data_IF_486192291549
#
_entry.id   IF_486192291549
#
_cell.length_a   1.000
_cell.length_b   1.000
_cell.length_c   1.000
_cell.angle_alpha   90.00
_cell.angle_beta   90.00
_cell.angle_gamma   90.00
#
_symmetry.space_group_name_H-M   'P 1'
#
loop_
_entity.id
_entity.type
_entity.pdbx_description
1 polymer ?
#
# COMPACT_ATOMS: atom_id res chain seq x y z
N UNK A 1 -22.89 19.49 2.07
CA UNK A 1 -23.06 18.40 0.83
C UNK A 1 -24.84 17.55 2.04
N UNK A 2 -25.73 17.44 0.73
CA UNK A 2 -27.00 17.40 1.78
C UNK A 2 -26.85 15.64 1.22
N UNK A 3 -27.36 15.15 2.31
CA UNK A 3 -27.18 13.09 2.73
C UNK A 3 -25.93 12.45 2.42
N UNK A 4 -24.67 13.07 2.65
CA UNK A 4 -23.41 12.53 3.31
C UNK A 4 -24.30 11.62 4.51
N UNK A 5 -23.77 10.37 4.39
CA UNK A 5 -23.35 9.71 5.82
C UNK A 5 -22.24 9.62 6.11
N UNK A 6 -21.70 8.70 7.28
CA UNK A 6 -20.70 7.87 7.78
C UNK A 6 -20.82 6.54 8.46
N UNK A 7 -20.23 5.44 7.47
CA UNK A 7 -20.45 4.44 8.39
C UNK A 7 -19.44 3.30 8.27
N UNK A 8 -19.40 2.29 9.11
CA UNK A 8 -18.17 1.39 8.69
C UNK A 8 -18.03 1.27 7.26
N UNK A 9 -16.78 0.45 7.01
CA UNK A 9 -16.82 -0.48 5.66
C UNK A 9 -17.12 -1.47 5.78
N UNK A 10 -17.44 -2.09 6.91
CA UNK A 10 -18.55 -3.43 6.97
C UNK A 10 -19.85 -3.29 6.80
N UNK A 11 -20.07 -2.33 7.33
CA UNK A 11 -21.88 -1.59 7.64
C UNK A 11 -22.24 -1.16 5.62
N UNK A 12 -21.23 -0.74 5.27
CA UNK A 12 -21.11 0.04 3.89
C UNK A 12 -21.21 -1.62 2.55
N UNK A 13 -19.95 -2.67 3.42
CA UNK A 13 -20.31 -3.85 2.57
C UNK A 13 -21.43 -4.38 2.18
N UNK A 14 -22.24 -4.65 3.97
CA UNK A 14 -23.63 -5.13 3.62
C UNK A 14 -24.63 -4.47 3.13
N UNK A 15 -24.63 -3.20 2.89
CA UNK A 15 -25.98 -2.10 2.10
C UNK A 15 -25.81 -2.70 0.48
N UNK A 16 -24.46 -2.65 0.20
CA UNK A 16 -24.32 -2.79 -0.91
C UNK A 16 -24.45 -4.35 -1.74
N UNK A 17 -24.32 -5.44 -0.74
CA UNK A 17 -24.66 -6.37 -0.82
C UNK A 17 -25.90 -6.63 -0.82
N UNK A 18 -27.09 -6.27 -0.24
CA UNK A 18 -28.32 -6.03 0.09
C UNK A 18 -28.94 -5.42 -1.51
N UNK A 19 -28.18 -4.55 -2.00
CA UNK A 19 -28.18 -4.07 -3.03
C UNK A 19 -28.02 -4.79 -4.10
N UNK A 20 -27.06 -5.00 -4.28
CA UNK A 20 -26.53 -6.66 -5.67
C UNK A 20 -27.55 -7.60 -5.24
N UNK A 21 -27.66 -7.97 -4.46
CA UNK A 21 -28.93 -9.18 -4.47
C UNK A 21 -29.82 -8.95 -4.73
N UNK A 22 -30.56 -7.81 -4.69
CA UNK A 22 -31.83 -7.50 -5.09
C UNK A 22 -31.54 -7.38 -7.27
N UNK A 23 -30.61 -6.56 -7.51
CA UNK A 23 -30.52 -6.09 -8.86
C UNK A 23 -30.03 -7.46 -9.17
N UNK A 24 -29.33 -8.59 -9.23
CA UNK A 24 -29.02 -10.01 -9.62
C UNK A 24 -30.26 -10.49 -10.05
N UNK A 25 -31.54 -10.64 -8.97
CA UNK A 25 -32.54 -11.35 -8.71
C UNK A 25 -33.40 -10.36 -9.86
N UNK A 26 -33.42 -9.25 -10.08
CA UNK A 26 -33.54 -8.37 -10.62
C UNK A 26 -33.14 -8.40 -11.98
N UNK A 27 -31.87 -9.10 -12.81
CA UNK A 27 -31.53 -9.05 -13.94
C UNK A 27 -30.76 -10.26 -14.17
N UNK A 28 -30.80 -11.19 -13.22
CA UNK A 28 -30.53 -12.77 -13.68
C UNK A 28 -29.11 -13.02 -14.08
N UNK A 29 -28.15 -12.24 -13.28
CA UNK A 29 -26.02 -12.50 -13.54
C UNK A 29 -25.94 -12.55 -12.30
N UNK A 30 -25.58 -13.50 -11.49
CA UNK A 30 -25.23 -13.88 -10.16
C UNK A 30 -23.57 -13.80 -10.24
N UNK A 31 -22.58 -12.82 -9.96
CA UNK A 31 -21.10 -12.75 -10.32
C UNK A 31 -20.60 -12.75 -8.52
N UNK A 32 -20.71 -13.99 -7.93
CA UNK A 32 -20.31 -13.94 -6.46
C UNK A 32 -19.07 -13.87 -6.43
N UNK A 33 -18.71 -12.56 -5.83
CA UNK A 33 -17.68 -12.05 -5.57
C UNK A 33 -17.62 -11.76 -4.13
N UNK A 34 -17.11 -12.38 -3.13
CA UNK A 34 -17.23 -11.82 -1.42
C UNK A 34 -17.92 -10.08 -1.40
N UNK A 35 -18.76 -10.22 -0.64
CA UNK A 35 -18.63 -8.47 -0.39
C UNK A 35 -17.70 -7.91 0.79
N UNK A 36 -17.49 -9.09 1.26
CA UNK A 36 -16.08 -8.13 2.44
C UNK A 36 -14.62 -7.66 1.05
N UNK A 37 -14.68 -9.06 -0.06
CA UNK A 37 -13.56 -8.43 -0.63
C UNK A 37 -13.43 -7.42 -1.64
N UNK A 38 -14.35 -6.98 -2.02
CA UNK A 38 -15.41 -6.29 -2.89
C UNK A 38 -15.59 -5.09 -2.32
N UNK A 39 -15.60 -4.10 -0.88
CA UNK A 39 -15.46 -3.36 -0.32
C UNK A 39 -14.40 -3.34 0.27
N UNK A 40 -12.98 -3.91 0.10
CA UNK A 40 -11.82 -3.79 0.33
C UNK A 40 -10.99 -3.35 -0.54
N UNK A 41 -11.27 -3.74 -2.10
CA UNK A 41 -10.92 -2.85 -3.18
C UNK A 41 -11.56 -1.99 -3.92
N UNK A 42 -12.90 -1.76 -3.38
CA UNK A 42 -13.42 -0.20 -3.77
C UNK A 42 -12.66 0.98 -2.51
N UNK A 43 -12.51 0.46 -1.14
CA UNK A 43 -11.96 1.38 -0.49
C UNK A 43 -10.25 1.23 -0.72
N UNK A 44 -9.62 0.50 -1.23
CA UNK A 44 -8.18 0.50 -2.12
C UNK A 44 -8.30 1.74 -3.11
N UNK A 45 -8.74 1.24 -3.86
CA UNK A 45 -8.77 2.40 -5.17
C UNK A 45 -9.22 3.72 -4.71
N UNK A 46 -10.23 3.80 -3.68
CA UNK A 46 -10.44 5.29 -3.51
C UNK A 46 -9.26 6.22 -3.14
N UNK A 47 -8.98 5.15 -2.15
CA UNK A 47 -7.47 5.42 -0.99
C UNK A 47 -6.09 6.01 -2.25
N UNK A 48 -6.04 4.85 -2.92
CA UNK A 48 -4.84 5.21 -3.85
C UNK A 48 -4.95 6.43 -4.68
N UNK A 49 -6.20 6.81 -5.47
CA UNK A 49 -6.84 8.31 -6.29
C UNK A 49 -6.50 9.17 -5.26
N UNK A 50 -6.68 8.82 -3.76
CA UNK A 50 -6.46 9.99 -2.86
C UNK A 50 -5.07 10.36 -3.02
N UNK A 51 -4.02 9.94 -2.51
CA UNK A 51 -2.93 9.90 -2.73
C UNK A 51 -1.96 9.44 -3.40
N UNK A 52 -2.53 9.52 -4.88
CA UNK A 52 -1.57 9.66 -6.25
C UNK A 52 -0.66 10.42 -6.61
N UNK A 53 -1.18 11.54 -5.93
CA UNK A 53 0.04 13.03 -6.06
C UNK A 53 1.11 12.93 -5.61
N UNK A 54 0.97 12.07 -4.03
CA UNK A 54 2.19 11.84 -3.27
C UNK A 54 2.91 10.51 -4.11
N UNK A 55 2.93 10.07 -4.82
CA UNK A 55 3.44 8.80 -5.47
C UNK A 55 3.23 7.55 -4.72
N UNK A 56 2.35 7.50 -3.87
CA UNK A 56 2.28 6.31 -3.42
C UNK A 56 1.19 5.12 -3.79
N UNK A 57 1.49 4.45 -3.91
CA UNK A 57 1.12 3.55 -4.90
C UNK A 57 0.10 2.64 -4.47
N UNK A 58 -1.15 2.11 -4.75
CA UNK A 58 -2.47 0.83 -4.14
C UNK A 58 -2.03 0.10 -3.29
N UNK A 59 -0.86 -0.52 -3.79
CA UNK A 59 -0.08 -2.04 -3.20
C UNK A 59 0.47 -1.15 -2.22
N UNK A 60 1.00 -0.12 -1.89
CA UNK A 60 1.09 0.19 -0.50
C UNK A 60 -0.04 0.10 0.78
N UNK A 61 -1.08 0.56 0.29
CA UNK A 61 -2.69 0.29 1.51
C UNK A 61 -2.56 -1.12 0.96
N UNK A 62 -2.89 -1.85 0.48
CA UNK A 62 -3.21 -3.18 0.18
C UNK A 62 -2.20 -3.83 1.54
N UNK A 63 -0.95 -3.94 1.16
CA UNK A 63 -0.06 -4.74 2.39
C UNK A 63 -0.06 -4.16 3.25
N UNK A 64 -0.76 -2.71 3.68
CA UNK A 64 -0.88 -2.35 4.77
C UNK A 64 -2.50 -2.99 5.57
N UNK A 65 -2.89 -3.49 4.66
CA UNK A 65 -4.50 -3.80 4.86
C UNK A 65 -4.11 -5.49 5.12
N UNK A 66 -3.17 -5.83 4.67
CA UNK A 66 -2.88 -7.49 4.31
C UNK A 66 -2.57 -8.15 5.55
N UNK A 67 -0.60 -7.38 5.98
CA UNK A 67 -0.05 -7.30 7.29
C UNK A 67 -0.50 -6.48 8.79
N UNK A 68 -1.38 -5.91 8.68
CA UNK A 68 -2.36 -5.72 9.95
C UNK A 68 -3.01 -6.95 10.74
N UNK A 69 -2.36 -7.23 11.64
CA UNK A 69 -3.10 -8.54 12.66
C UNK A 69 -4.26 -7.97 13.19
N UNK A 70 -4.49 -6.57 13.30
CA UNK A 70 -5.87 -5.99 14.14
C UNK A 70 -6.77 -5.65 12.94
N UNK A 71 -6.39 -6.39 11.95
CA UNK A 71 -7.05 -5.51 10.47
C UNK A 71 -8.69 -6.03 10.86
N UNK A 72 -9.72 -5.07 10.73
CA UNK A 72 -11.31 -5.07 10.79
C UNK A 72 -11.84 -3.78 10.35
N UNK A 73 -13.22 -4.65 9.55
CA UNK A 73 -13.54 -3.66 8.45
C UNK A 73 -14.70 -2.58 9.15
N UNK A 74 -15.03 -3.20 10.59
CA UNK A 74 -15.65 -2.33 11.42
C UNK A 74 -14.43 -0.76 12.03
N UNK A 75 -13.32 -0.93 11.37
CA UNK A 75 -12.68 0.21 11.99
C UNK A 75 -12.15 1.43 10.92
N UNK A 76 -12.46 0.40 9.92
CA UNK A 76 -12.68 1.64 8.76
C UNK A 76 -13.85 2.49 8.69
N UNK A 77 -13.84 3.64 8.65
CA UNK A 77 -15.08 4.30 8.89
C UNK A 77 -14.85 5.13 7.15
N UNK A 78 -16.14 5.53 6.45
CA UNK A 78 -16.33 5.56 4.95
C UNK A 78 -17.50 6.55 5.07
N UNK A 79 -17.21 7.97 4.36
CA UNK A 79 -18.00 9.00 4.51
C UNK A 79 -18.51 9.04 2.90
N UNK A 80 -20.14 8.92 2.90
CA UNK A 80 -20.01 7.71 1.43
C UNK A 80 -21.42 8.95 1.00
N UNK A 81 -21.74 8.89 -0.41
CA UNK A 81 -23.32 9.96 -0.75
C UNK A 81 -24.44 8.74 -0.62
N UNK A 82 -25.67 9.28 -1.09
CA UNK A 82 -26.81 8.77 -1.32
C UNK A 82 -26.87 7.34 -2.17
N UNK A 83 -25.47 7.51 -3.06
CA UNK A 83 -25.88 6.44 -3.86
C UNK A 83 -24.50 5.46 -3.35
N UNK A 84 -23.71 5.39 -2.46
CA UNK A 84 -22.89 4.57 -1.77
C UNK A 84 -21.37 5.14 -2.32
N UNK A 85 -20.80 6.03 -3.12
CA UNK A 85 -19.71 6.97 -3.42
C UNK A 85 -18.98 6.94 -2.21
N UNK A 86 -17.49 6.31 -1.96
CA UNK A 86 -17.00 6.57 -1.47
C UNK A 86 -16.14 7.87 -1.24
N UNK A 87 -16.31 8.76 -0.46
CA UNK A 87 -16.11 10.48 -0.52
C UNK A 87 -14.88 11.02 -0.01
N UNK A 88 -14.67 10.38 1.18
CA UNK A 88 -13.79 10.71 2.51
C UNK A 88 -13.33 9.20 3.65
N UNK A 89 -12.51 8.98 3.90
CA UNK A 89 -12.02 7.87 5.02
C UNK A 89 -11.34 7.83 5.94
N UNK A 90 -11.21 6.95 7.32
CA UNK A 90 -10.75 7.15 8.27
C UNK A 90 -10.18 5.98 8.62
N UNK A 91 -9.52 5.41 9.11
CA UNK A 91 -9.15 3.76 9.71
C UNK A 91 -8.39 4.30 10.98
N UNK A 92 -8.89 3.26 11.58
CA UNK A 92 -8.44 3.36 12.92
C UNK A 92 -7.86 1.93 13.07
N UNK A 93 -6.46 2.00 13.65
CA UNK A 93 -4.89 1.10 13.96
C UNK A 93 -5.83 0.85 15.36
N UNK A 94 -6.10 -0.12 15.94
CA UNK A 94 -6.09 -0.34 17.31
C UNK A 94 -4.53 -1.55 17.48
N UNK A 95 -3.43 -0.59 18.45
CA UNK A 95 -2.72 -1.14 18.63
C UNK A 95 -2.43 -0.86 20.91
N UNK A 96 -1.14 -1.41 20.78
CA UNK A 96 -0.95 -1.25 22.23
C UNK A 96 -0.08 -0.29 22.52
N UNK A 97 -0.31 0.64 23.58
CA UNK A 97 0.61 1.53 24.11
C UNK A 97 0.96 1.49 25.53
N UNK A 98 2.26 1.51 25.94
CA UNK A 98 2.79 1.74 27.50
C UNK A 98 2.51 3.40 27.76
N UNK A 99 1.80 3.30 28.75
CA UNK A 99 1.26 5.36 29.51
C UNK A 99 1.73 4.41 31.17
N UNK A 100 2.98 5.35 31.36
CA UNK A 100 3.36 5.49 33.01
C UNK A 100 3.49 3.50 33.51
N UNK A 101 4.00 2.58 32.45
CA UNK A 101 4.23 0.96 32.60
C UNK A 101 2.94 0.65 32.07
N UNK A 102 2.09 1.06 31.97
CA UNK A 102 0.39 0.10 32.08
C UNK A 102 0.35 0.19 30.83
N UNK A 103 -0.22 -1.10 30.22
CA UNK A 103 -0.67 -1.51 28.83
C UNK A 103 -2.28 -0.73 28.54
N UNK A 104 -1.99 0.45 27.92
CA UNK A 104 -3.67 0.45 27.16
C UNK A 104 -4.03 0.59 25.69
N UNK A 105 -4.94 0.53 25.31
CA UNK A 105 -5.22 0.33 24.16
C UNK A 105 -5.29 1.68 23.27
N UNK A 106 -4.59 2.12 22.14
CA UNK A 106 -4.46 3.12 21.95
C UNK A 106 -5.22 2.99 20.27
N UNK A 107 -5.68 3.86 19.84
CA UNK A 107 -6.51 3.77 18.38
C UNK A 107 -5.68 5.16 17.74
N UNK A 108 -4.83 4.26 16.88
CA UNK A 108 -4.18 4.93 15.63
C UNK A 108 -4.85 5.87 14.46
N UNK A 109 -5.09 7.09 14.11
CA UNK A 109 -6.10 6.96 12.88
C UNK A 109 -5.14 7.42 11.87
N UNK A 110 -5.18 6.88 10.61
CA UNK A 110 -4.62 6.80 9.17
C UNK A 110 -5.07 6.35 7.90
N UNK A 111 -4.65 6.23 7.19
CA UNK A 111 -5.40 6.48 5.64
C UNK A 111 -6.42 7.90 5.98
N UNK A 112 -6.33 8.65 6.16
CA UNK A 112 -7.54 10.14 6.16
C UNK A 112 -7.22 10.85 5.15
N UNK A 113 -8.16 10.72 4.57
CA UNK A 113 -8.22 11.23 3.03
C UNK A 113 -9.84 11.47 2.87
N UNK A 114 -9.99 12.55 1.80
CA UNK A 114 -10.78 12.60 1.19
C UNK A 114 -10.87 13.10 -0.72
N UNK A 115 -11.85 12.23 -1.32
CA UNK A 115 -11.39 12.29 -2.44
C UNK A 115 -11.39 14.20 -3.27
N UNK A 116 -10.42 14.43 -3.89
CA UNK A 116 -9.88 16.06 -4.55
C UNK A 116 -11.39 16.67 -4.64
N UNK A 117 -12.27 16.08 -5.27
CA UNK A 117 -13.55 16.67 -6.09
C UNK A 117 -14.42 17.29 -4.91
N UNK A 118 -14.36 16.38 -3.49
CA UNK A 118 -15.01 16.86 -2.34
C UNK A 118 -15.06 17.49 -1.61
N UNK A 119 -13.23 17.85 -1.78
CA UNK A 119 -12.48 18.72 -0.18
C UNK A 119 -13.04 20.18 -0.11
N UNK A 120 -12.98 20.71 0.92
CA UNK A 120 -13.69 22.17 1.60
C UNK A 120 -15.09 21.96 1.97
N UNK A 121 -15.58 20.71 1.95
CA UNK A 121 -17.36 19.84 2.17
C UNK A 121 -17.41 19.72 3.71
N UNK A 122 -16.30 19.88 4.53
CA UNK A 122 -16.04 19.43 6.42
C UNK A 122 -16.05 17.60 6.29
N UNK A 123 -16.05 16.96 4.90
CA UNK A 123 -15.88 15.33 5.09
C UNK A 123 -15.00 14.77 5.81
N UNK A 124 -13.67 15.55 5.79
CA UNK A 124 -12.51 14.98 6.84
C UNK A 124 -13.04 15.13 8.21
N UNK A 125 -13.72 16.16 8.76
CA UNK A 125 -13.69 16.20 10.06
C UNK A 125 -14.73 15.67 10.42
N UNK A 126 -15.72 14.84 9.60
CA UNK A 126 -17.27 14.75 9.68
C UNK A 126 -16.29 12.58 10.44
N UNK A 127 -15.67 12.47 8.99
CA UNK A 127 -14.75 11.19 9.35
C UNK A 127 -14.46 10.82 10.32
N UNK A 128 -13.50 12.08 10.70
CA UNK A 128 -12.11 12.00 12.24
C UNK A 128 -13.30 12.02 13.44
N UNK A 129 -14.53 12.30 13.54
CA UNK A 129 -15.20 12.75 14.66
C UNK A 129 -15.83 11.25 15.01
N UNK A 130 -16.20 10.76 13.76
CA UNK A 130 -17.19 9.15 13.81
C UNK A 130 -16.56 8.57 14.43
N UNK A 131 -14.57 8.34 13.93
CA UNK A 131 -13.51 7.45 14.15
C UNK A 131 -13.46 8.09 15.59
N UNK A 132 -13.47 9.07 16.13
CA UNK A 132 -13.23 9.26 17.40
C UNK A 132 -14.40 8.39 18.38
N UNK A 133 -15.74 8.89 18.03
CA UNK A 133 -16.58 8.55 18.95
C UNK A 133 -16.70 6.89 18.65
N UNK A 134 -16.56 6.38 17.37
CA UNK A 134 -15.95 4.37 17.23
C UNK A 134 -14.90 4.28 18.73
N UNK A 135 -14.28 4.85 18.39
CA UNK A 135 -13.16 4.13 19.56
C UNK A 135 -13.66 4.49 20.83
N UNK A 136 -14.37 5.47 21.10
CA UNK A 136 -15.08 5.58 22.51
C UNK A 136 -15.68 4.47 22.70
N UNK A 137 -16.77 4.03 21.97
CA UNK A 137 -17.84 3.01 21.99
C UNK A 137 -16.90 1.70 22.12
N UNK A 138 -15.52 1.49 21.30
CA UNK A 138 -14.79 0.33 21.60
C UNK A 138 -13.57 0.52 23.15
N UNK A 139 -13.90 1.54 24.43
CA UNK A 139 -13.51 1.84 25.17
C UNK A 139 -11.80 2.10 24.82
N UNK A 140 -11.60 2.73 24.01
CA UNK A 140 -10.48 3.10 23.52
C UNK A 140 -10.39 4.11 23.51
N UNK A 141 -9.55 5.39 24.87
CA UNK A 141 -9.41 6.46 25.63
C UNK A 141 -8.48 6.90 25.05
N UNK A 142 -7.12 6.81 24.16
CA UNK A 142 -6.57 7.52 23.81
C UNK A 142 -6.59 7.42 22.21
N UNK A 143 -6.22 8.43 21.12
CA UNK A 143 -6.24 8.15 20.11
C UNK A 143 -4.79 8.99 19.45
N UNK A 144 -3.41 8.59 18.42
CA UNK A 144 -2.65 9.05 18.03
C UNK A 144 -2.72 9.18 16.46
N UNK A 145 -2.07 10.05 16.24
CA UNK A 145 -2.02 9.88 14.37
C UNK A 145 -0.37 11.01 14.28
N UNK A 146 0.28 10.09 12.74
CA UNK A 146 1.08 10.79 12.45
C UNK A 146 0.94 11.93 11.31
N UNK A 147 1.71 13.39 11.47
CA UNK A 147 1.62 13.85 10.11
C UNK A 147 2.57 14.77 10.14
N UNK A 148 3.15 14.74 8.70
CA UNK A 148 4.10 15.25 8.82
C UNK A 148 4.29 16.77 7.53
N UNK A 149 3.13 17.28 7.73
CA UNK A 149 2.43 18.39 6.54
C UNK A 149 1.88 19.33 8.24
N UNK A 150 2.82 20.06 8.06
CA UNK A 150 2.31 21.25 9.47
C UNK A 150 0.97 22.20 9.30
N UNK A 151 0.71 22.62 7.84
CA UNK A 151 0.10 22.70 7.61
C UNK A 151 -1.83 21.87 8.37
N UNK A 152 -1.56 21.21 8.18
CA UNK A 152 -2.48 19.93 8.87
C UNK A 152 -2.78 19.81 10.16
N UNK A 153 -1.54 20.70 11.81
CA UNK A 153 -1.94 20.75 12.82
C UNK A 153 -2.39 21.45 12.82
N UNK A 154 -3.30 22.18 12.10
CA UNK A 154 -4.24 23.22 13.14
C UNK A 154 -5.45 22.74 12.79
N UNK A 155 -5.57 21.99 11.60
CA UNK A 155 -6.58 21.31 11.42
C UNK A 155 -6.88 19.84 12.11
N UNK A 156 -5.49 19.08 12.80
CA UNK A 156 -6.03 18.32 13.44
C UNK A 156 -6.09 18.63 15.08
N UNK A 157 -5.91 19.93 15.62
CA UNK A 157 -5.88 20.91 16.70
C UNK A 157 -7.35 20.71 16.49
N UNK A 158 -8.23 21.22 16.00
CA UNK A 158 -9.53 21.33 15.96
C UNK A 158 -10.48 20.32 16.51
N UNK A 159 -9.78 19.34 16.27
CA UNK A 159 -10.17 17.68 16.48
C UNK A 159 -9.91 17.62 18.01
N UNK A 160 -8.93 18.35 19.36
CA UNK A 160 -8.43 17.52 20.41
C UNK A 160 -7.05 17.27 20.18
N UNK A 161 -6.62 16.84 18.84
CA UNK A 161 -5.40 16.61 18.85
C UNK A 161 -3.78 17.54 19.25
N UNK A 162 -2.99 17.23 19.74
CA UNK A 162 -2.01 17.90 20.64
C UNK A 162 -0.58 17.74 20.02
N UNK A 163 0.70 18.28 19.93
CA UNK A 163 1.65 17.27 19.06
C UNK A 163 2.26 17.06 20.84
N UNK A 164 2.85 15.61 20.37
CA UNK A 164 3.58 14.82 21.35
C UNK A 164 4.69 14.86 21.09
N UNK A 165 5.97 14.53 21.85
CA UNK A 165 7.13 14.54 21.37
C UNK A 165 7.37 13.15 21.03
N UNK A 166 8.47 12.81 20.08
CA UNK A 166 8.87 11.71 19.77
C UNK A 166 10.23 10.78 20.10
N UNK A 167 10.49 10.05 21.04
CA UNK A 167 11.88 9.70 20.92
C UNK A 167 12.20 8.38 20.84
N UNK A 168 12.78 7.59 20.38
CA UNK A 168 13.41 6.61 19.42
C UNK A 168 14.43 6.14 20.37
N UNK A 169 14.39 5.01 20.80
CA UNK A 169 14.98 4.28 21.43
C UNK A 169 15.90 3.01 20.31
N UNK A 170 17.13 3.23 19.47
CA UNK A 170 16.86 1.83 19.00
C UNK A 170 17.85 0.40 19.69
N UNK A 171 17.29 -0.37 19.50
CA UNK A 171 17.70 -1.47 19.79
C UNK A 171 17.95 -2.51 18.71
N UNK A 172 19.57 -3.43 18.58
CA UNK A 172 19.42 -4.34 17.77
C UNK A 172 19.37 -5.16 18.43
N UNK A 173 18.07 -6.18 17.55
CA UNK A 173 17.81 -7.42 18.27
C UNK A 173 18.92 -8.50 17.58
N UNK A 174 19.52 -9.06 18.62
CA UNK A 174 20.33 -10.36 18.06
C UNK A 174 20.05 -11.59 17.63
N UNK A 175 18.90 -11.91 16.71
CA UNK A 175 18.58 -12.91 16.30
C UNK A 175 19.43 -14.02 15.79
N UNK A 176 19.61 -14.93 16.00
CA UNK A 176 20.43 -15.98 15.92
C UNK A 176 19.94 -16.02 14.22
N UNK A 177 20.45 -16.79 13.17
CA UNK A 177 20.21 -16.61 11.98
C UNK A 177 19.20 -17.73 11.88
N UNK A 178 17.61 -17.21 10.67
CA UNK A 178 16.92 -18.13 10.84
C UNK A 178 17.58 -19.30 10.14
N UNK A 179 17.24 -20.76 10.36
CA UNK A 179 18.02 -21.75 9.51
C UNK A 179 17.44 -21.74 8.48
N UNK A 180 16.17 -21.54 7.92
CA UNK A 180 15.90 -21.13 6.35
C UNK A 180 16.03 -20.50 5.73
N UNK A 181 16.89 -18.78 5.94
CA UNK A 181 17.53 -18.27 5.37
C UNK A 181 18.76 -18.91 4.83
N UNK A 182 19.93 -19.44 5.60
CA UNK A 182 20.79 -20.09 5.49
C UNK A 182 20.62 -21.28 4.00
N UNK A 183 19.90 -21.98 4.46
CA UNK A 183 19.55 -23.62 3.31
C UNK A 183 18.81 -22.75 2.14
N UNK A 184 18.13 -21.65 1.97
CA UNK A 184 17.94 -21.08 0.56
C UNK A 184 19.55 -20.43 0.57
N UNK A 185 20.17 -19.64 1.04
CA UNK A 185 21.37 -19.60 0.31
C UNK A 185 22.30 -20.60 -0.42
N UNK A 186 22.62 -21.50 0.31
CA UNK A 186 23.60 -22.50 0.26
C UNK A 186 22.89 -23.35 -0.98
N UNK A 187 21.63 -23.37 -1.20
CA UNK A 187 20.68 -24.05 -2.37
C UNK A 187 20.74 -23.14 -3.54
N UNK A 188 21.06 -21.70 -3.42
CA UNK A 188 21.29 -20.50 -4.77
C UNK A 188 22.66 -20.83 -4.96
N UNK A 189 23.72 -20.96 -3.57
CA UNK A 189 25.03 -20.97 -4.49
C UNK A 189 25.70 -22.46 -5.14
N UNK A 190 24.83 -23.55 -4.39
CA UNK A 190 24.87 -24.72 -5.23
C UNK A 190 24.05 -24.75 -6.42
N UNK A 191 22.92 -24.32 -7.15
CA UNK A 191 22.62 -24.35 -8.11
C UNK A 191 23.50 -23.41 -9.54
N UNK A 192 24.22 -22.07 -9.02
CA UNK A 192 25.01 -21.34 -9.20
C UNK A 192 26.32 -22.08 -9.57
N UNK A 193 26.77 -23.26 -9.29
CA UNK A 193 27.97 -23.43 -8.98
C UNK A 193 27.87 -25.17 -10.25
N UNK A 194 26.57 -25.44 -10.06
CA UNK A 194 26.16 -26.18 -10.94
C UNK A 194 26.09 -25.79 -12.47
N UNK A 195 25.26 -24.81 -12.45
CA UNK A 195 25.40 -23.89 -13.87
C UNK A 195 26.54 -23.69 -14.77
N UNK A 196 27.57 -23.26 -13.40
CA UNK A 196 29.15 -22.98 -14.10
C UNK A 196 29.82 -23.93 -14.73
N UNK A 197 29.70 -25.31 -13.67
CA UNK A 197 30.21 -26.53 -14.27
C UNK A 197 29.76 -27.05 -15.22
N UNK A 198 28.56 -27.49 -16.11
CA UNK A 198 27.67 -26.82 -17.18
C UNK A 198 28.12 -26.24 -18.30
N UNK A 199 28.34 -25.02 -17.93
CA UNK A 199 28.78 -24.22 -19.31
C UNK A 199 30.26 -23.95 -19.19
N UNK A 200 31.23 -24.78 -18.38
CA UNK A 200 32.70 -24.95 -18.80
C UNK A 200 32.76 -26.60 -19.88
N UNK A 201 31.61 -27.61 -19.23
CA UNK A 201 32.07 -28.82 -19.84
C UNK A 201 31.15 -28.82 -21.58
N UNK A 202 30.42 -27.72 -21.64
CA UNK A 202 30.10 -27.17 -23.29
C UNK A 202 30.73 -26.68 -23.74
N UNK A 203 32.03 -25.63 -23.34
CA UNK A 203 33.17 -25.30 -24.29
C UNK A 203 34.19 -26.13 -24.72
N UNK A 204 34.23 -27.04 -24.06
CA UNK A 204 35.57 -27.91 -24.39
C UNK A 204 35.48 -28.67 -25.78
N UNK A 205 34.03 -28.75 -26.48
CA UNK A 205 33.95 -29.29 -28.13
C UNK A 205 34.00 -28.40 -29.15
N UNK A 206 34.38 -27.73 -29.21
CA UNK A 206 34.38 -26.51 -30.68
C UNK A 206 35.53 -26.14 -31.06
N UNK A 207 37.25 -26.74 -30.40
CA UNK A 207 37.68 -26.74 -31.07
C UNK A 207 38.24 -27.84 -31.67
N UNK A 208 37.79 -28.37 -32.68
CA UNK A 208 38.43 -29.06 -33.53
C UNK A 208 37.94 -28.74 -35.47
N UNK A 209 38.13 -27.66 -35.95
CA UNK A 209 38.30 -27.42 -37.18
C UNK A 209 38.12 -25.81 -37.69
N UNK A 210 39.59 -25.62 -37.68
CA UNK A 210 39.68 -24.21 -38.97
C UNK A 210 40.99 -23.89 -39.14
N UNK A 211 42.31 -24.68 -39.56
CA UNK A 211 43.36 -24.39 -40.04
C UNK A 211 43.10 -24.05 -41.71
N UNK A 212 43.64 -22.80 -42.78
CA UNK A 212 43.83 -23.03 -44.32
C UNK A 212 41.97 -21.67 -43.89
N UNK A 213 42.83 -20.68 -44.47
CA UNK A 213 43.89 -19.93 -45.06
C UNK A 213 43.26 -18.39 -45.35
N UNK A 214 44.58 -17.38 -46.22
CA UNK A 214 44.48 -15.97 -46.48
C UNK A 214 44.39 -14.70 -45.74
N UNK A 215 45.64 -14.37 -45.70
CA UNK A 215 46.28 -13.84 -46.93
C UNK A 215 45.70 -11.81 -47.17
N UNK A 216 46.95 -10.70 -47.01
CA UNK A 216 47.10 -10.08 -47.78
C UNK A 216 46.22 -8.82 -47.14
N UNK A 217 47.25 -7.75 -46.83
CA UNK A 217 47.03 -6.37 -46.47
C UNK A 217 46.86 -5.86 -48.22
N UNK A 218 46.22 -4.47 -48.13
CA UNK A 218 46.63 -3.09 -48.93
C UNK A 218 46.33 -2.14 -48.67
N UNK A 219 46.92 -1.02 -48.56
CA UNK A 219 46.92 0.51 -48.14
C UNK A 219 46.16 1.10 -49.26
N UNK A 220 46.25 1.83 -49.54
CA UNK A 220 46.38 3.48 -49.19
C UNK A 220 44.92 4.51 -49.72
N UNK A 221 44.88 5.58 -48.80
CA UNK A 221 45.71 6.74 -49.28
C UNK A 221 44.76 7.84 -50.13
N UNK A 222 44.42 9.08 -49.81
CA UNK A 222 44.20 10.29 -50.67
C UNK A 222 43.18 10.26 -51.80
N UNK A 223 42.12 11.61 -51.97
CA UNK A 223 42.75 13.03 -52.38
C UNK A 223 41.58 13.75 -51.98
N UNK A 224 41.38 14.94 -51.75
CA UNK A 224 40.96 16.14 -51.95
C UNK A 224 40.51 16.84 -53.40
N UNK A 225 40.17 17.69 -53.72
CA UNK A 225 39.54 18.90 -53.26
C UNK A 225 38.61 19.47 -55.10
N UNK A 226 38.01 20.42 -54.41
CA UNK A 226 37.50 21.42 -55.35
C UNK A 226 35.96 21.66 -55.72
N UNK A 227 34.65 21.99 -55.20
CA UNK A 227 34.35 23.56 -56.32
C UNK A 227 32.92 23.80 -55.12
N UNK A 228 33.09 24.79 -54.62
CA UNK A 228 32.39 26.41 -54.64
C UNK A 228 30.80 26.43 -54.98
N UNK A 229 29.73 27.12 -54.42
CA UNK A 229 29.73 28.03 -53.98
C UNK A 229 28.66 28.41 -52.76
#
# INVERSE_FOLDING_TARGET
>A
MEGTEVVSLLEWAQREGIEREQEDKDNGTGRRGGVAAQAKNTWLDMVAACFAAKGTPRAYFQQHLEADPSFNLNHILVATDKRGEMLSTCRVFVRDMLVNGIGIPLGGLGEVCTHPEYRGHGLSTQVIRHSVEHMRRLGIAVSALHTSQPHLRRFYAKHGFVSASLSFTHFQLQGKPNEAGSMQQQQQQQQQQQQQQQQRKGAGNEDNKADEEDEEDEEEAYNFDNFRH
#
